data_IF_182215524572
#
_entry.id   IF_182215524572
#
_cell.length_a   1.000
_cell.length_b   1.000
_cell.length_c   1.000
_cell.angle_alpha   90.00
_cell.angle_beta   90.00
_cell.angle_gamma   90.00
#
_symmetry.space_group_name_H-M   'P 1'
#
loop_
_entity.id
_entity.type
_entity.pdbx_description
1 polymer ?
#
# COMPACT_ATOMS: atom_id res chain seq x y z
N UNK A 1 -2.46 -8.98 16.13
CA UNK A 1 -1.60 -9.49 15.22
C UNK A 1 -1.47 -11.00 14.74
N UNK A 2 -1.67 -11.56 15.52
CA UNK A 2 -2.55 -13.36 15.01
C UNK A 2 -3.13 -13.43 13.87
N UNK A 3 -4.01 -12.57 13.80
CA UNK A 3 -5.00 -12.83 12.65
C UNK A 3 -4.80 -11.93 11.26
N UNK A 4 -3.61 -11.38 11.08
CA UNK A 4 -3.10 -11.03 10.35
C UNK A 4 -2.50 -12.11 9.10
N UNK A 5 -2.81 -12.63 8.14
CA UNK A 5 -2.23 -13.48 7.20
C UNK A 5 -1.53 -13.73 5.97
N UNK A 6 -1.53 -11.82 5.70
CA UNK A 6 -0.20 -11.45 4.67
C UNK A 6 -0.15 -10.80 4.57
N UNK A 7 0.37 -9.74 3.80
CA UNK A 7 0.35 -8.30 3.10
C UNK A 7 0.33 -7.75 1.98
N UNK A 8 -0.18 -6.87 1.46
CA UNK A 8 -0.13 -6.47 -0.11
C UNK A 8 0.31 -5.11 -0.54
N UNK A 9 1.62 -5.15 -0.94
CA UNK A 9 2.06 -3.55 -1.51
C UNK A 9 1.98 -3.31 -2.99
N UNK A 10 1.51 -2.05 -2.93
CA UNK A 10 1.57 -1.66 -3.90
C UNK A 10 2.08 -1.12 -5.20
N UNK A 11 2.77 -0.68 -4.15
CA UNK A 11 4.56 -0.47 -4.68
C UNK A 11 5.54 -0.08 -3.78
N UNK A 12 6.90 0.00 -4.39
CA UNK A 12 8.21 -0.04 -3.57
C UNK A 12 8.70 1.45 -2.84
N UNK A 13 7.79 2.24 -3.33
CA UNK A 13 8.32 3.43 -2.32
C UNK A 13 8.43 3.73 -1.01
N UNK A 14 9.61 3.95 -0.34
CA UNK A 14 9.75 3.77 1.20
C UNK A 14 8.96 4.22 2.25
N UNK A 15 7.94 4.97 1.95
CA UNK A 15 6.52 5.42 2.51
C UNK A 15 5.61 4.23 2.49
N UNK A 16 5.76 3.50 1.44
CA UNK A 16 4.89 2.03 1.22
C UNK A 16 5.43 0.44 2.01
N UNK A 17 6.61 1.04 2.27
CA UNK A 17 7.49 -0.42 2.52
C UNK A 17 8.06 -0.80 3.84
N UNK A 18 8.59 0.81 4.79
CA UNK A 18 8.98 0.97 5.55
C UNK A 18 8.55 0.40 7.21
N UNK A 19 7.06 0.26 7.37
CA UNK A 19 6.11 -0.63 8.21
C UNK A 19 6.59 -2.08 7.95
N UNK A 20 6.58 -2.50 6.97
CA UNK A 20 6.79 -4.09 7.16
C UNK A 20 7.80 -4.45 7.85
N UNK A 21 8.41 -3.79 8.05
CA UNK A 21 9.45 -4.62 8.93
C UNK A 21 8.98 -4.66 10.51
N UNK A 22 8.00 -3.91 10.97
CA UNK A 22 7.90 -3.99 12.19
C UNK A 22 6.71 -4.52 12.49
N UNK A 23 5.71 -4.38 11.21
CA UNK A 23 4.50 -5.64 11.11
C UNK A 23 5.05 -7.11 10.91
N UNK A 24 6.54 -7.22 9.94
CA UNK A 24 6.57 -9.00 10.45
C UNK A 24 7.02 -9.42 11.50
N UNK A 25 7.80 -8.11 12.81
CA UNK A 25 8.26 -8.54 14.00
C UNK A 25 6.87 -8.67 15.04
N UNK A 26 6.05 -7.98 14.98
CA UNK A 26 5.12 -7.83 15.34
C UNK A 26 3.97 -8.92 15.49
N UNK A 27 3.81 -9.26 14.38
CA UNK A 27 3.71 -10.95 13.72
C UNK A 27 4.33 -12.17 14.00
N UNK A 28 5.70 -12.15 14.27
CA UNK A 28 6.11 -13.27 14.39
C UNK A 28 6.39 -13.12 16.41
N UNK A 29 6.86 -12.63 16.65
CA UNK A 29 7.19 -12.57 18.01
C UNK A 29 6.18 -12.68 18.49
N UNK A 30 5.53 -14.12 19.98
CA UNK A 30 4.57 -14.28 20.65
C UNK A 30 3.15 -13.66 19.89
N UNK A 31 3.20 -14.22 18.40
CA UNK A 31 2.12 -13.98 17.84
C UNK A 31 1.20 -15.46 17.63
N UNK A 32 1.07 -16.46 18.13
CA UNK A 32 1.20 -17.78 17.49
C UNK A 32 1.10 -18.02 16.08
N UNK A 33 1.63 -17.57 15.44
CA UNK A 33 2.10 -17.28 13.62
C UNK A 33 2.56 -19.14 13.41
N UNK A 34 1.72 -19.38 12.59
CA UNK A 34 2.40 -20.99 12.33
C UNK A 34 2.91 -21.32 10.61
N UNK A 35 3.45 -20.07 10.28
CA UNK A 35 4.05 -19.58 8.73
C UNK A 35 4.89 -18.57 8.38
N UNK A 36 5.97 -18.52 7.77
CA UNK A 36 6.24 -16.86 7.81
C UNK A 36 4.93 -15.99 7.00
N UNK A 37 5.26 -14.49 7.00
CA UNK A 37 4.42 -13.87 6.31
C UNK A 37 4.32 -13.89 4.94
N UNK A 38 3.25 -13.90 4.49
CA UNK A 38 3.02 -13.53 3.13
C UNK A 38 2.79 -12.56 3.01
N UNK A 39 3.70 -12.20 1.72
CA UNK A 39 4.17 -10.31 1.10
C UNK A 39 3.47 -10.48 0.12
N UNK A 40 2.36 -10.27 -0.50
CA UNK A 40 2.02 -9.95 -2.03
C UNK A 40 3.16 -8.53 -2.37
N UNK A 41 3.39 -8.01 -3.54
CA UNK A 41 3.61 -6.88 -4.00
C UNK A 41 4.54 -7.02 -5.62
N UNK A 42 4.59 -6.29 -6.03
CA UNK A 42 5.08 -6.04 -7.54
C UNK A 42 6.36 -6.50 -7.36
N UNK A 43 6.88 -6.72 -9.01
CA UNK A 43 8.12 -7.40 -9.32
C UNK A 43 8.82 -6.57 -8.77
N UNK A 44 10.35 -6.77 -7.91
CA UNK A 44 11.48 -6.17 -6.83
C UNK A 44 11.08 -6.39 -5.58
N UNK A 45 9.75 -6.68 -5.11
CA UNK A 45 9.06 -6.93 -3.70
C UNK A 45 10.38 -7.87 -2.78
N UNK A 46 10.71 -8.82 -3.55
CA UNK A 46 11.80 -9.66 -3.25
C UNK A 46 13.31 -9.49 -2.80
N UNK A 47 13.90 -7.99 -3.35
CA UNK A 47 14.68 -7.32 -2.45
C UNK A 47 14.24 -6.72 -1.33
N UNK A 48 13.24 -6.45 -1.37
CA UNK A 48 12.50 -5.63 0.09
C UNK A 48 12.74 -6.56 1.26
N UNK A 49 12.03 -7.97 0.74
CA UNK A 49 11.93 -8.83 2.00
C UNK A 49 13.23 -9.43 2.07
N UNK A 50 13.85 -9.42 1.40
CA UNK A 50 15.25 -10.27 1.54
C UNK A 50 16.30 -9.36 2.25
N UNK A 51 16.13 -7.57 2.03
CA UNK A 51 16.84 -7.13 2.61
C UNK A 51 16.10 -6.58 4.20
N UNK A 52 14.77 -6.82 4.59
CA UNK A 52 15.12 -6.85 5.82
C UNK A 52 15.35 -8.08 6.45
N UNK A 53 15.23 -9.45 5.75
CA UNK A 53 15.74 -10.75 6.47
C UNK A 53 17.12 -10.23 6.58
N UNK A 54 18.09 -9.86 5.58
CA UNK A 54 19.44 -9.49 6.00
C UNK A 54 19.75 -8.75 7.41
N UNK A 55 18.96 -7.78 7.46
CA UNK A 55 19.24 -6.94 8.56
C UNK A 55 18.97 -7.27 9.82
N UNK A 56 17.72 -8.25 9.97
CA UNK A 56 17.20 -9.12 11.02
C UNK A 56 17.61 -10.53 11.58
N UNK A 57 18.97 -10.83 10.65
CA UNK A 57 19.29 -12.33 10.99
C UNK A 57 19.90 -12.29 12.29
N UNK A 58 20.02 -10.93 12.84
CA UNK A 58 20.99 -11.28 14.36
C UNK A 58 19.60 -11.17 15.74
N UNK A 59 19.13 -10.44 15.39
CA UNK A 59 17.74 -10.04 15.74
C UNK A 59 16.93 -11.42 15.99
N UNK A 60 16.63 -12.58 15.00
CA UNK A 60 16.28 -13.38 14.69
C UNK A 60 16.70 -14.43 15.63
N UNK A 61 18.21 -14.54 15.84
CA UNK A 61 19.01 -15.38 16.15
C UNK A 61 18.71 -15.14 17.68
N UNK A 62 18.79 -14.15 18.48
CA UNK A 62 18.79 -13.35 19.78
C UNK A 62 17.58 -13.74 20.48
N UNK A 63 16.26 -13.61 19.83
CA UNK A 63 15.15 -13.54 20.30
C UNK A 63 14.57 -15.15 20.67
N UNK A 64 15.21 -15.89 19.41
CA UNK A 64 14.92 -17.24 19.57
C UNK A 64 15.97 -17.85 20.44
N UNK A 65 17.26 -17.74 20.68
CA UNK A 65 18.32 -17.80 21.55
C UNK A 65 17.71 -17.58 23.11
N UNK A 66 16.92 -16.51 23.15
CA UNK A 66 16.30 -16.44 24.65
C UNK A 66 14.95 -16.60 24.92
N UNK A 67 14.03 -16.94 24.00
CA UNK A 67 12.71 -16.86 24.17
C UNK A 67 12.26 -18.61 23.62
N UNK A 68 12.86 -19.32 22.68
CA UNK A 68 12.63 -20.14 21.97
C UNK A 68 11.86 -20.72 21.21
N UNK A 69 11.08 -21.73 20.50
CA UNK A 69 10.11 -21.78 19.65
C UNK A 69 8.96 -21.79 19.83
N UNK A 70 8.50 -21.29 21.35
CA UNK A 70 7.17 -21.11 22.01
C UNK A 70 6.69 -19.30 21.45
N UNK A 71 7.89 -18.70 21.65
CA UNK A 71 8.06 -16.98 21.25
C UNK A 71 8.35 -16.69 19.72
N UNK A 72 9.50 -17.26 19.82
CA UNK A 72 10.76 -16.99 18.21
C UNK A 72 10.88 -18.24 17.50
N UNK A 73 9.63 -19.00 17.33
CA UNK A 73 10.19 -20.05 16.41
C UNK A 73 11.07 -19.43 14.71
N UNK A 74 12.11 -19.98 15.10
CA UNK A 74 13.10 -19.81 14.30
C UNK A 74 12.66 -20.07 12.31
N UNK A 75 12.08 -21.00 12.17
CA UNK A 75 11.61 -21.79 11.12
C UNK A 75 10.54 -21.24 9.89
N UNK A 76 10.07 -20.21 10.84
CA UNK A 76 8.89 -19.30 10.44
C UNK A 76 9.03 -17.51 10.60
N UNK A 77 10.48 -17.49 11.11
CA UNK A 77 10.75 -15.95 11.22
C UNK A 77 10.59 -15.54 9.74
N UNK A 78 10.62 -14.57 9.41
CA UNK A 78 11.02 -13.57 7.56
C UNK A 78 9.51 -13.61 7.16
N UNK A 79 9.65 -13.64 5.72
CA UNK A 79 8.56 -13.59 4.95
C UNK A 79 8.32 -14.92 3.82
N UNK A 80 7.30 -15.07 3.10
CA UNK A 80 6.69 -15.69 1.84
C UNK A 80 6.61 -15.08 0.81
N UNK A 81 7.53 -14.67 0.22
CA UNK A 81 7.58 -13.58 -0.98
C UNK A 81 6.80 -13.94 -2.34
N UNK A 82 5.30 -13.45 -2.78
CA UNK A 82 4.86 -13.58 -3.67
C UNK A 82 4.66 -12.28 -4.07
N UNK A 83 5.53 -12.53 -5.66
CA UNK A 83 5.89 -11.39 -6.45
C UNK A 83 4.57 -11.35 -6.96
N UNK A 84 3.39 -10.58 -7.64
CA UNK A 84 2.16 -10.30 -8.63
C UNK A 84 2.69 -10.53 -10.10
N UNK A 85 1.78 -11.58 -10.34
CA UNK A 85 2.03 -11.78 -12.01
C UNK A 85 0.64 -11.35 -12.50
N UNK A 86 0.56 -10.15 -13.28
CA UNK A 86 -0.49 -9.33 -14.10
C UNK A 86 -0.91 -10.35 -14.89
N UNK A 87 -0.19 -11.32 -15.53
CA UNK A 87 -1.05 -12.24 -16.81
C UNK A 87 -2.07 -12.92 -16.05
N UNK A 88 -1.93 -13.11 -14.69
CA UNK A 88 -2.60 -13.96 -13.69
C UNK A 88 -3.35 -12.76 -12.33
N UNK A 89 -3.86 -11.94 -12.74
CA UNK A 89 -4.59 -11.20 -12.01
C UNK A 89 -5.19 -11.68 -10.36
N UNK A 90 -5.54 -12.60 -10.23
CA UNK A 90 -6.09 -13.06 -8.97
C UNK A 90 -5.15 -13.71 -8.19
N UNK A 91 -4.90 -13.35 -7.27
CA UNK A 91 -3.72 -13.42 -6.42
C UNK A 91 -3.71 -14.55 -5.07
N UNK A 92 -5.70 -14.06 -4.73
CA UNK A 92 -5.54 -14.67 -3.69
C UNK A 92 -7.41 -15.14 -3.78
N UNK A 93 -7.48 -16.54 -4.05
CA UNK A 93 -8.80 -16.94 -3.87
C UNK A 93 -9.34 -18.59 -3.35
N UNK A 94 -9.58 -18.30 -1.99
CA UNK A 94 -9.50 -18.84 -0.93
C UNK A 94 -10.77 -18.57 0.01
N UNK A 95 -11.25 -19.24 0.93
CA UNK A 95 -12.26 -19.19 1.95
C UNK A 95 -13.45 -17.90 1.49
N UNK A 96 -13.80 -18.04 0.39
CA UNK A 96 -14.75 -17.15 -0.57
C UNK A 96 -14.27 -15.85 -0.50
N UNK A 97 -12.85 -15.35 -0.27
CA UNK A 97 -12.08 -13.74 -0.28
C UNK A 97 -11.54 -14.37 -1.67
N UNK A 98 -11.44 -13.27 -2.68
CA UNK A 98 -11.13 -13.19 -4.24
C UNK A 98 -10.26 -11.78 -3.89
N UNK A 99 -8.94 -11.96 -3.77
CA UNK A 99 -8.42 -10.44 -4.62
C UNK A 99 -7.52 -10.57 -5.75
N UNK A 100 -7.79 -9.60 -6.59
CA UNK A 100 -7.74 -9.37 -7.81
C UNK A 100 -6.91 -7.87 -8.03
N UNK A 101 -5.32 -8.35 -8.33
CA UNK A 101 -4.34 -7.29 -8.35
C UNK A 101 -4.89 -6.41 -9.83
N UNK A 102 -4.49 -5.11 -9.99
CA UNK A 102 -4.20 -4.49 -11.47
C UNK A 102 -3.37 -3.72 -11.33
N UNK A 103 -3.23 -3.05 -12.64
CA UNK A 103 -1.99 -1.84 -12.76
C UNK A 103 -2.43 -0.41 -12.50
N UNK A 104 -1.76 0.44 -11.81
CA UNK A 104 -2.39 1.93 -11.76
C UNK A 104 -0.91 2.54 -12.28
N UNK A 105 -1.23 3.59 -13.10
CA UNK A 105 -0.47 4.76 -13.87
C UNK A 105 0.77 5.52 -12.57
N UNK A 106 1.67 5.64 -12.13
CA UNK A 106 2.40 6.21 -10.85
C UNK A 106 3.98 6.29 -11.38
N UNK A 107 4.17 6.80 -12.71
CA UNK A 107 5.43 6.96 -13.40
C UNK A 107 6.28 8.19 -12.52
N UNK A 108 7.69 7.72 -12.39
CA UNK A 108 8.36 6.33 -13.31
C UNK A 108 8.58 4.99 -12.44
N UNK A 109 7.58 5.17 -11.64
CA UNK A 109 7.30 3.35 -10.69
C UNK A 109 6.59 2.37 -11.62
N UNK A 110 7.09 1.58 -11.81
CA UNK A 110 6.68 0.20 -12.81
C UNK A 110 7.48 -1.11 -12.09
N UNK A 111 5.51 -2.00 -11.16
CA UNK A 111 4.48 -1.42 -11.60
C UNK A 111 4.31 -0.73 -10.73
N UNK A 112 3.00 -0.30 -10.71
CA UNK A 112 2.22 0.20 -9.24
C UNK A 112 1.04 -0.84 -9.59
N UNK A 113 0.25 -0.72 -8.33
CA UNK A 113 -0.68 -1.70 -8.28
C UNK A 113 -1.56 -1.41 -7.59
N UNK A 114 -2.63 -1.38 -8.15
CA UNK A 114 -4.30 -1.19 -7.30
C UNK A 114 -4.25 -2.53 -6.51
N UNK A 115 -5.72 -2.87 -5.39
CA UNK A 115 -6.24 -4.29 -5.46
C UNK A 115 -7.75 -4.16 -5.12
N UNK A 116 -8.82 -5.03 -5.42
CA UNK A 116 -9.99 -5.06 -5.27
C UNK A 116 -9.86 -6.13 -4.76
N UNK A 117 -10.73 -6.54 -3.78
CA UNK A 117 -11.22 -7.56 -2.55
C UNK A 117 -12.40 -7.94 -2.71
N UNK A 118 -13.13 -8.63 -3.13
CA UNK A 118 -13.88 -9.69 -3.17
C UNK A 118 -14.49 -10.71 -1.92
N UNK A 119 -15.39 -10.38 -0.88
CA UNK A 119 -15.73 -11.17 0.24
C UNK A 119 -17.47 -11.44 0.45
N UNK A 120 -17.66 -12.14 0.61
CA UNK A 120 -19.70 -12.33 0.64
C UNK A 120 -20.14 -11.40 0.29
N UNK A 121 -19.76 -10.71 -0.87
CA UNK A 121 -21.01 -10.21 -1.74
C UNK A 121 -20.48 -8.55 -1.56
N UNK A 122 -19.21 -8.27 -0.63
CA UNK A 122 -19.03 -6.96 -0.30
C UNK A 122 -17.81 -6.70 -1.55
N UNK A 123 -17.31 -5.99 -1.83
CA UNK A 123 -16.36 -5.51 -2.32
C UNK A 123 -15.86 -4.07 -1.68
N UNK A 124 -14.22 -3.95 -1.92
CA UNK A 124 -13.59 -3.30 -1.72
C UNK A 124 -11.99 -2.32 -2.48
N UNK A 125 -12.09 -1.59 -2.94
CA UNK A 125 -11.18 -1.45 -3.75
C UNK A 125 -10.27 -0.29 -3.36
N UNK A 126 -8.51 -0.60 -3.28
CA UNK A 126 -7.77 -0.02 -2.52
C UNK A 126 -6.88 0.81 -4.14
N UNK A 127 -6.74 2.31 -4.29
CA UNK A 127 -5.88 2.55 -5.67
C UNK A 127 -4.66 2.35 -5.51
N UNK A 128 -3.51 1.93 -4.50
CA UNK A 128 -2.66 2.37 -4.23
C UNK A 128 -2.15 4.05 -5.02
N UNK A 129 -0.85 4.42 -4.75
CA UNK A 129 -0.72 5.97 -5.61
C UNK A 129 -0.61 5.76 -7.24
N UNK A 130 -1.30 6.58 -7.33
CA UNK A 130 -2.13 6.69 -8.89
C UNK A 130 -2.17 8.17 -9.28
N UNK A 131 -1.99 8.82 -10.91
CA UNK A 131 -2.55 9.44 -11.37
C UNK A 131 -4.08 9.04 -11.70
N UNK A 132 -4.98 10.02 -12.44
CA UNK A 132 -6.33 9.88 -12.65
C UNK A 132 -6.21 7.82 -14.03
N UNK A 133 -7.18 6.95 -13.84
CA UNK A 133 -6.30 6.10 -14.18
C UNK A 133 -8.22 5.19 -14.62
N UNK A 134 -7.99 4.68 -15.92
CA UNK A 134 -9.09 3.85 -16.19
C UNK A 134 -9.18 2.62 -15.94
N UNK A 135 -8.39 2.14 -15.79
CA UNK A 135 -7.98 0.74 -15.01
C UNK A 135 -8.51 0.33 -13.86
N UNK A 136 -8.55 1.71 -12.90
CA UNK A 136 -8.92 1.74 -11.76
C UNK A 136 -10.35 2.14 -11.58
N UNK A 137 -11.07 2.91 -12.55
CA UNK A 137 -12.25 2.73 -12.60
C UNK A 137 -12.75 1.17 -13.08
N UNK A 138 -12.85 0.71 -14.26
CA UNK A 138 -12.86 -0.52 -14.42
C UNK A 138 -13.01 -1.31 -13.14
N UNK A 139 -11.70 -1.48 -12.75
CA UNK A 139 -11.53 -2.57 -11.45
C UNK A 139 -12.62 -2.17 -10.33
N UNK A 140 -12.79 -0.89 -10.09
CA UNK A 140 -14.15 -0.33 -9.42
C UNK A 140 -15.05 -0.74 -9.45
N UNK A 141 -15.75 -1.31 -10.60
CA UNK A 141 -17.31 -0.98 -10.76
C UNK A 141 -17.46 -1.51 -10.13
N UNK A 142 -19.22 -0.87 -9.65
CA UNK A 142 -20.03 -1.44 -8.56
C UNK A 142 -19.65 -1.90 -7.10
N UNK A 143 -18.38 -1.18 -7.00
CA UNK A 143 -17.78 -1.47 -5.47
C UNK A 143 -18.24 -0.77 -4.75
N UNK A 144 -18.58 -1.31 -3.43
CA UNK A 144 -19.12 -1.12 -1.66
C UNK A 144 -18.70 0.65 -1.21
N UNK A 145 -17.30 0.19 -1.55
CA UNK A 145 -15.90 0.96 -1.03
C UNK A 145 -14.65 1.38 -2.33
N UNK A 146 -14.51 2.22 -2.22
CA UNK A 146 -13.09 3.05 -3.06
C UNK A 146 -12.32 3.29 -2.02
N UNK A 147 -11.38 3.19 -2.16
CA UNK A 147 -9.90 3.53 -0.92
C UNK A 147 -9.23 4.34 -2.24
N UNK A 148 -9.46 5.52 -2.11
CA UNK A 148 -8.23 6.54 -3.77
C UNK A 148 -7.56 7.38 -2.78
N UNK A 149 -6.36 7.49 -3.12
CA UNK A 149 -4.97 8.45 -2.56
C UNK A 149 -5.69 9.94 -2.96
N UNK A 150 -5.57 11.05 -1.98
CA UNK A 150 -5.94 12.21 -3.22
C UNK A 150 -4.86 13.51 -2.94
N UNK A 151 -4.48 14.09 -3.50
CA UNK A 151 -3.48 15.11 -3.51
C UNK A 151 -4.30 16.70 -3.94
N UNK A 152 -4.03 17.61 -2.69
CA UNK A 152 -4.24 18.71 -2.75
C UNK A 152 -3.28 19.58 -3.47
N UNK A 153 -3.56 19.89 -4.78
CA UNK A 153 -2.38 20.90 -5.53
C UNK A 153 -2.53 22.50 -5.20
N UNK A 154 -4.16 22.34 -4.76
CA UNK A 154 -3.54 24.10 -4.49
C UNK A 154 -3.28 24.26 -3.03
N UNK A 155 -2.88 23.22 -1.90
CA UNK A 155 -2.48 23.58 -1.00
C UNK A 155 -0.45 23.05 -1.80
N UNK A 156 -0.42 22.34 -2.38
CA UNK A 156 0.80 22.68 -2.80
C UNK A 156 1.08 23.58 -3.06
N UNK A 157 1.06 23.94 -3.91
CA UNK A 157 0.73 26.05 -4.78
C UNK A 157 1.16 27.03 -3.39
N UNK A 158 0.56 26.86 -2.42
CA UNK A 158 0.12 27.43 -1.23
C UNK A 158 2.14 27.16 -0.72
N UNK A 159 2.50 25.60 -0.29
CA UNK A 159 3.89 25.22 -0.12
C UNK A 159 5.18 25.89 -0.96
N UNK A 160 4.53 25.71 -1.91
CA UNK A 160 5.75 26.09 -3.03
C UNK A 160 6.30 27.71 -2.94
N UNK A 161 5.04 28.55 -3.23
CA UNK A 161 5.14 29.80 -2.64
C UNK A 161 6.53 30.19 -1.01
N UNK A 162 5.84 29.51 -0.25
CA UNK A 162 6.46 29.30 0.87
C UNK A 162 7.82 29.33 0.91
N UNK A 163 8.27 28.40 0.43
CA UNK A 163 9.29 27.30 -0.08
C UNK A 163 10.50 27.68 -1.12
N UNK A 164 9.49 28.54 -1.50
CA UNK A 164 10.69 29.55 -2.64
C UNK A 164 11.91 29.29 -2.96
N UNK A 165 12.70 29.50 -1.77
CA UNK A 165 14.44 29.21 -1.73
C UNK A 165 14.97 28.06 -1.31
N UNK A 166 14.27 26.97 -1.30
CA UNK A 166 14.31 25.55 -1.30
C UNK A 166 14.27 24.97 -2.49
N UNK A 167 15.30 25.15 -3.45
CA UNK A 167 15.44 24.90 -4.49
C UNK A 167 14.53 23.36 -4.74
N UNK A 168 15.21 22.28 -4.20
CA UNK A 168 15.25 21.13 -3.92
C UNK A 168 13.43 20.75 -3.62
N UNK A 169 12.92 21.00 -2.55
CA UNK A 169 11.40 21.42 -2.31
C UNK A 169 10.87 21.42 -3.21
N UNK A 170 10.90 22.44 -3.62
CA UNK A 170 10.19 23.06 -4.71
C UNK A 170 10.04 22.12 -5.73
N UNK A 171 11.13 21.56 -6.33
CA UNK A 171 11.24 20.57 -7.62
C UNK A 171 10.03 19.34 -6.60
N UNK A 172 10.56 18.54 -6.11
CA UNK A 172 9.95 17.58 -5.44
C UNK A 172 8.32 17.90 -5.57
N UNK A 173 7.52 19.16 -4.92
CA UNK A 173 6.20 19.60 -5.21
C UNK A 173 5.99 19.82 -6.50
N UNK A 174 6.75 19.76 -7.45
CA UNK A 174 6.32 19.71 -8.55
C UNK A 174 6.08 18.43 -9.57
N UNK A 175 7.16 17.58 -8.85
CA UNK A 175 7.00 16.74 -9.37
C UNK A 175 6.21 15.52 -9.37
N UNK A 176 5.30 15.74 -7.57
CA UNK A 176 4.53 14.81 -7.66
C UNK A 176 3.09 15.22 -7.94
N UNK A 177 2.98 16.53 -8.31
CA UNK A 177 1.51 17.10 -8.95
C UNK A 177 1.60 16.15 -10.59
N UNK A 178 2.50 15.56 -11.34
CA UNK A 178 2.68 14.63 -12.12
C UNK A 178 2.26 13.01 -12.36
N UNK A 179 2.30 12.73 -11.41
CA UNK A 179 1.89 10.88 -10.29
C UNK A 179 0.66 11.06 -9.38
N UNK A 180 0.28 11.60 -9.23
CA UNK A 180 -0.86 11.63 -7.87
C UNK A 180 -2.36 11.99 -8.36
N UNK A 181 -3.39 11.66 -7.98
CA UNK A 181 -4.70 12.02 -8.01
C UNK A 181 -4.85 13.09 -7.38
N UNK A 182 -6.33 14.28 -8.00
CA UNK A 182 -7.00 15.03 -7.19
C UNK A 182 -7.78 14.44 -7.04
N UNK A 183 -8.52 14.88 -5.92
CA UNK A 183 -9.99 14.93 -5.20
C UNK A 183 -11.00 14.59 -5.73
N UNK A 184 -10.86 15.54 -6.91
CA UNK A 184 -11.60 15.96 -8.40
C UNK A 184 -11.69 14.79 -8.85
N UNK A 185 -10.58 13.94 -9.45
CA UNK A 185 -10.13 12.62 -10.38
C UNK A 185 -10.65 11.73 -9.90
N UNK A 186 -10.28 11.53 -8.45
CA UNK A 186 -10.55 10.34 -7.12
C UNK A 186 -12.71 10.48 -6.83
N UNK A 187 -12.95 11.49 -7.07
CA UNK A 187 -14.25 11.58 -7.23
C UNK A 187 -15.05 11.45 -8.34
N UNK A 188 -14.53 11.76 -9.78
CA UNK A 188 -14.65 11.53 -11.12
C UNK A 188 -14.59 10.23 -11.40
N UNK A 189 -13.60 9.32 -11.44
CA UNK A 189 -13.60 7.80 -10.96
C UNK A 189 -14.50 7.45 -10.43
N UNK A 190 -14.59 7.36 -8.71
CA UNK A 190 -15.65 6.50 -7.72
C UNK A 190 -16.92 7.02 -8.61
N UNK A 191 -17.79 8.05 -9.57
CA UNK A 191 -18.54 8.20 -10.05
C UNK A 191 -18.74 7.45 -11.27
N UNK A 192 -17.85 7.51 -12.18
CA UNK A 192 -17.98 6.61 -12.69
C UNK A 192 -17.68 5.27 -12.75
N UNK A 193 -17.39 4.75 -11.74
CA UNK A 193 -17.60 3.41 -11.27
C UNK A 193 -18.80 2.85 -10.74
N UNK A 194 -19.41 3.63 -10.44
CA UNK A 194 -20.57 3.89 -9.48
C UNK A 194 -20.25 2.65 -8.42
N UNK A 195 -19.35 3.58 -7.30
CA UNK A 195 -18.97 3.26 -6.21
C UNK A 195 -19.91 4.21 -5.18
N UNK A 196 -20.16 3.04 -4.20
CA UNK A 196 -21.20 3.23 -2.76
C UNK A 196 -20.80 4.35 -2.13
N UNK A 197 -19.42 3.72 -1.69
CA UNK A 197 -18.14 5.13 -0.93
C UNK A 197 -17.16 5.30 -1.28
N UNK A 198 -16.57 6.62 -1.51
CA UNK A 198 -14.97 6.94 -1.82
C UNK A 198 -15.02 7.41 -0.22
N UNK A 199 -13.64 6.67 -0.02
CA UNK A 199 -12.67 7.29 1.27
C UNK A 199 -11.26 7.62 0.49
N UNK A 200 -10.96 8.88 0.79
CA UNK A 200 -9.90 9.29 0.85
C UNK A 200 -8.79 9.09 2.03
N UNK A 201 -7.49 8.51 1.53
CA UNK A 201 -6.38 8.30 2.09
C UNK A 201 -5.30 8.37 1.60
N UNK A 202 -3.92 8.32 1.91
CA UNK A 202 -2.73 8.65 1.36
C UNK A 202 -3.04 10.55 0.82
N UNK A 203 -3.18 11.12 1.98
CA UNK A 203 -3.22 12.44 2.02
C UNK A 203 -2.19 13.35 1.33
N UNK A 204 -1.94 14.28 0.18
CA UNK A 204 -0.73 14.97 0.35
C UNK A 204 -1.18 16.59 -0.13
N UNK A 205 -0.36 17.17 0.69
CA UNK A 205 0.43 16.65 2.29
C UNK A 205 -0.71 16.35 2.85
N UNK A 206 -0.27 15.65 3.96
CA UNK A 206 -0.49 15.24 5.17
C UNK A 206 -1.05 16.08 6.10
N UNK A 207 -2.46 16.39 6.26
CA UNK A 207 -3.24 17.15 7.03
C UNK A 207 -2.78 16.98 8.25
N UNK A 208 -1.92 18.46 8.90
CA UNK A 208 -1.79 18.67 10.46
C UNK A 208 -2.77 18.84 11.34
N UNK A 209 -4.09 18.94 11.07
CA UNK A 209 -5.27 19.15 11.64
C UNK A 209 -6.59 19.73 11.09
N UNK A 210 -8.02 19.47 11.63
CA UNK A 210 -9.14 19.26 10.38
C UNK A 210 -9.32 20.11 9.67
N UNK A 211 -8.84 21.31 9.72
CA UNK A 211 -8.74 22.71 8.67
C UNK A 211 -8.56 22.33 7.81
N UNK A 212 -7.27 21.88 7.52
CA UNK A 212 -5.99 21.32 6.76
C UNK A 212 -6.83 19.96 5.82
N UNK A 213 -7.54 19.03 7.07
CA UNK A 213 -8.22 17.92 6.73
C UNK A 213 -9.60 18.28 5.41
N UNK A 214 -10.07 19.79 5.98
CA UNK A 214 -11.75 20.07 5.02
C UNK A 214 -10.95 20.85 3.74
N UNK A 215 -9.57 20.82 3.77
CA UNK A 215 -9.47 21.44 2.27
C UNK A 215 -8.82 20.56 0.96
N UNK A 216 -9.26 19.05 1.36
CA UNK A 216 -9.71 18.15 -0.14
C UNK A 216 -11.27 17.95 0.05
#
# INVERSE_FOLDING_TARGET
>A
ANKIRGTLLTHLHSDHISELADLHLMTWVNSARTKSLDVYGPKGVELVTQGFEDAYQLDYQFRHEHHGDEVAPRDIAGFNTVPVDLSNPVIIDQDGLKVTAFRVPHDPVKPALGYRFDYKGRSIVISGDTSYSENLIKHSQDADVLFHEAQANHQLAIMKKALADNKGLVKILNDIETYHATPIEAAQAANLANVDHLIFYHLTPAPRNNLTERMF
#
